data_IF_474656916744
#
_entry.id   IF_474656916744
#
_cell.length_a   1.000
_cell.length_b   1.000
_cell.length_c   1.000
_cell.angle_alpha   90.00
_cell.angle_beta   90.00
_cell.angle_gamma   90.00
#
_symmetry.space_group_name_H-M   'P 1'
#
loop_
_entity.id
_entity.type
_entity.pdbx_description
1 polymer ?
#
# COMPACT_ATOMS: atom_id res chain seq x y z
N UNK A 1 1.19 -4.73 10.19
CA UNK A 1 -0.18 -3.83 10.22
C UNK A 1 -0.80 -4.10 11.32
N UNK A 2 -1.18 -5.69 11.84
CA UNK A 2 -1.91 -6.05 13.01
C UNK A 2 -1.59 -4.70 14.54
N UNK A 3 -0.28 -4.49 14.44
CA UNK A 3 -0.46 -3.65 15.50
C UNK A 3 -0.73 -2.76 15.59
N UNK A 4 -0.54 -1.46 14.53
CA UNK A 4 -1.07 -0.03 14.15
C UNK A 4 -2.51 0.04 14.65
N UNK A 5 -3.20 -1.12 13.75
CA UNK A 5 -4.99 -1.09 14.06
C UNK A 5 -5.47 -1.29 14.99
N UNK A 6 -4.18 -2.51 16.47
CA UNK A 6 -4.95 -2.42 17.21
C UNK A 6 -4.69 -1.06 18.23
N UNK A 7 -3.78 -0.22 17.62
CA UNK A 7 -3.49 0.82 18.67
C UNK A 7 -4.83 1.45 18.41
N UNK A 8 -5.16 2.06 17.08
CA UNK A 8 -6.04 2.32 16.47
C UNK A 8 -7.65 1.94 17.18
N UNK A 9 -7.56 0.58 17.23
CA UNK A 9 -8.98 0.38 17.81
C UNK A 9 -9.17 0.88 19.44
N UNK A 10 -8.10 0.85 20.37
CA UNK A 10 -8.26 1.25 21.31
C UNK A 10 -8.74 2.89 21.69
N UNK A 11 -8.31 3.73 20.66
CA UNK A 11 -8.89 5.20 20.11
C UNK A 11 -10.18 5.06 19.84
N UNK A 12 -10.59 3.72 19.30
CA UNK A 12 -12.31 3.49 18.55
C UNK A 12 -12.21 3.76 17.27
N UNK A 13 -11.30 3.87 16.21
CA UNK A 13 -10.60 3.51 14.77
C UNK A 13 -10.96 1.95 14.63
N UNK A 14 -12.17 1.77 14.00
CA UNK A 14 -12.30 0.49 13.85
C UNK A 14 -12.11 0.22 12.35
N UNK A 15 -10.78 0.21 12.11
CA UNK A 15 -10.36 -0.38 10.71
C UNK A 15 -10.67 -1.76 10.19
N UNK A 16 -11.39 -2.45 10.83
CA UNK A 16 -11.57 -3.89 10.04
C UNK A 16 -12.85 -3.72 9.37
N UNK A 17 -13.83 -2.88 9.90
CA UNK A 17 -14.81 -2.24 9.14
C UNK A 17 -14.95 -1.78 8.02
N UNK A 18 -15.26 -2.57 6.95
CA UNK A 18 -15.39 -2.12 5.65
C UNK A 18 -16.00 -0.86 5.16
N UNK A 19 -16.55 0.01 6.49
CA UNK A 19 -17.65 1.30 6.08
C UNK A 19 -16.73 2.38 5.77
N UNK A 20 -15.56 2.80 6.56
CA UNK A 20 -14.70 3.72 5.94
C UNK A 20 -13.96 3.30 4.59
N UNK A 21 -14.36 3.78 3.71
CA UNK A 21 -13.70 3.67 2.02
C UNK A 21 -12.55 5.05 2.06
N UNK A 22 -11.63 4.65 1.81
CA UNK A 22 -10.57 5.71 1.34
C UNK A 22 -11.35 6.78 0.45
N UNK A 23 -11.73 8.17 1.14
CA UNK A 23 -12.66 9.09 -0.20
C UNK A 23 -11.18 10.19 -0.90
N UNK A 24 -9.76 9.37 -0.79
CA UNK A 24 -8.84 10.46 -1.22
C UNK A 24 -8.70 10.09 -2.48
N UNK A 25 -9.54 10.69 -3.10
CA UNK A 25 -9.30 10.74 -4.60
C UNK A 25 -8.06 10.41 -5.71
N UNK A 26 -6.84 11.26 -4.95
CA UNK A 26 -5.80 11.43 -5.33
C UNK A 26 -5.19 9.75 -5.35
N UNK A 27 -5.37 9.49 -4.20
CA UNK A 27 -4.71 8.59 -3.70
C UNK A 27 -5.56 7.02 -4.78
N UNK A 28 -6.37 7.13 -4.93
CA UNK A 28 -7.35 6.27 -5.38
C UNK A 28 -6.99 6.00 -6.79
N UNK A 29 -6.46 7.16 -7.63
CA UNK A 29 -6.08 7.23 -8.87
C UNK A 29 -4.49 7.12 -9.08
N UNK A 30 -3.76 7.43 -7.95
CA UNK A 30 -2.28 7.41 -8.10
C UNK A 30 -2.53 5.12 -8.22
N UNK A 31 -3.38 4.30 -7.23
CA UNK A 31 -3.56 3.53 -7.70
C UNK A 31 -3.99 2.92 -8.41
N UNK A 32 -4.62 3.06 -9.18
CA UNK A 32 -5.31 3.06 -10.45
C UNK A 32 -3.92 2.78 -11.35
N UNK A 33 -3.13 4.20 -11.51
CA UNK A 33 -2.38 4.34 -12.58
C UNK A 33 -1.01 3.07 -12.18
N UNK A 34 -0.67 2.54 -10.99
CA UNK A 34 0.36 1.89 -10.50
C UNK A 34 -0.33 0.27 -11.19
N UNK A 35 -1.60 0.26 -11.08
CA UNK A 35 -1.84 -1.18 -11.32
C UNK A 35 -1.96 -1.32 -12.92
N UNK A 36 -2.27 -0.37 -13.73
CA UNK A 36 -2.25 -0.27 -15.06
C UNK A 36 -0.80 -0.72 -15.75
N UNK A 37 -0.07 -0.02 -14.56
CA UNK A 37 1.47 -0.04 -14.85
C UNK A 37 1.88 -1.66 -14.58
N UNK A 38 2.06 -2.54 -13.50
CA UNK A 38 1.60 -3.61 -13.63
C UNK A 38 1.30 -4.24 -14.31
N UNK A 39 0.31 -4.15 -15.04
CA UNK A 39 -0.34 -4.90 -15.96
C UNK A 39 -0.07 -4.75 -17.35
N UNK A 40 0.94 -3.83 -17.74
CA UNK A 40 1.45 -3.57 -18.95
C UNK A 40 3.00 -4.24 -18.72
N UNK A 41 3.55 -4.32 -17.30
CA UNK A 41 4.68 -4.48 -16.96
C UNK A 41 4.84 -6.27 -17.73
N UNK A 42 3.63 -6.70 -16.93
CA UNK A 42 3.20 -8.02 -16.83
C UNK A 42 2.76 -9.19 -18.20
N UNK A 43 2.24 -8.08 -19.80
CA UNK A 43 2.11 -7.94 -20.46
C UNK A 43 3.11 -8.32 -21.39
N UNK A 44 4.33 -7.44 -21.62
CA UNK A 44 5.33 -6.90 -21.91
C UNK A 44 6.57 -8.21 -21.65
N UNK A 45 6.44 -8.48 -20.15
CA UNK A 45 7.34 -9.66 -19.43
C UNK A 45 8.59 -8.75 -19.41
N UNK A 46 8.63 -7.84 -19.05
CA UNK A 46 9.56 -6.60 -18.93
C UNK A 46 10.42 -6.62 -17.33
N UNK A 47 11.05 -7.56 -16.97
CA UNK A 47 11.74 -8.07 -15.94
C UNK A 47 12.39 -6.97 -15.28
N UNK A 48 13.10 -6.03 -15.94
CA UNK A 48 13.80 -5.01 -15.16
C UNK A 48 12.90 -4.23 -15.42
N UNK A 49 11.85 -3.76 -15.88
CA UNK A 49 10.84 -2.41 -15.62
C UNK A 49 10.57 -3.29 -13.85
N UNK A 50 9.81 -4.40 -13.89
CA UNK A 50 8.77 -5.42 -12.79
C UNK A 50 10.38 -4.84 -11.55
N UNK A 51 11.51 -5.16 -11.13
CA UNK A 51 12.15 -4.87 -10.50
C UNK A 51 12.32 -3.65 -9.98
N UNK A 52 12.46 -2.65 -11.17
CA UNK A 52 12.30 -1.14 -10.89
C UNK A 52 10.90 -0.97 -9.95
N UNK A 53 9.65 -1.65 -10.72
CA UNK A 53 8.74 -1.25 -10.15
C UNK A 53 8.35 -1.64 -8.64
N UNK A 54 8.82 -2.47 -8.47
CA UNK A 54 9.02 -3.23 -7.16
C UNK A 54 9.85 -2.52 -5.87
N UNK A 55 10.84 -2.20 -6.38
CA UNK A 55 11.78 -1.24 -5.82
C UNK A 55 11.01 0.45 -5.06
N UNK A 56 10.30 0.66 -6.16
CA UNK A 56 9.68 2.13 -6.42
C UNK A 56 8.15 1.90 -5.60
N UNK A 57 7.22 0.84 -5.30
CA UNK A 57 6.48 0.63 -4.80
C UNK A 57 7.21 0.27 -2.79
N UNK A 58 7.94 -0.25 -2.75
CA UNK A 58 8.81 -0.78 -1.80
C UNK A 58 9.18 0.84 -0.86
N UNK A 59 9.67 1.73 -1.77
CA UNK A 59 10.12 2.83 -1.28
C UNK A 59 8.84 3.72 -0.85
N UNK A 60 7.88 3.95 -1.70
CA UNK A 60 6.55 4.36 -1.03
C UNK A 60 6.17 4.12 0.39
N UNK A 61 6.47 2.60 0.77
CA UNK A 61 5.03 2.05 1.28
C UNK A 61 5.99 1.98 2.29
N UNK A 62 7.51 1.83 2.57
CA UNK A 62 8.13 2.65 4.30
C UNK A 62 8.14 4.29 4.26
N UNK A 63 7.85 5.12 2.95
CA UNK A 63 7.94 6.48 3.24
C UNK A 63 6.70 6.43 3.86
N UNK A 64 5.47 5.93 3.69
CA UNK A 64 3.76 5.78 4.49
C UNK A 64 3.95 5.19 5.63
N UNK A 65 4.80 4.49 5.92
CA UNK A 65 4.90 3.32 7.10
C UNK A 65 5.37 4.70 8.38
N UNK A 66 6.54 5.31 7.74
CA UNK A 66 7.26 6.34 8.51
C UNK A 66 5.98 7.35 9.12
N UNK A 67 5.29 7.84 8.20
CA UNK A 67 4.55 8.81 8.05
C UNK A 67 3.84 8.33 9.33
N UNK A 68 2.93 7.06 9.21
CA UNK A 68 2.09 6.36 10.60
C UNK A 68 2.78 6.68 11.63
N UNK A 69 4.15 6.06 11.50
CA UNK A 69 4.75 6.10 12.94
C UNK A 69 4.52 7.57 13.92
N UNK A 70 4.96 8.64 13.03
CA UNK A 70 4.59 10.19 13.24
C UNK A 70 3.84 10.22 13.63
N UNK A 71 2.32 10.23 13.12
CA UNK A 71 1.21 10.82 13.19
C UNK A 71 0.58 9.67 14.42
N UNK A 72 1.15 8.30 14.54
CA UNK A 72 0.76 7.66 16.00
C UNK A 72 1.58 8.18 17.42
N UNK A 73 2.92 8.63 17.19
CA UNK A 73 3.50 9.12 17.61
C UNK A 73 2.83 10.44 18.43
N UNK A 74 2.02 11.45 17.10
CA UNK A 74 1.95 12.58 17.75
C UNK A 74 0.22 12.66 18.18
N UNK A 75 -0.33 11.17 18.44
CA UNK A 75 -1.57 10.97 18.82
C UNK A 75 -3.12 11.57 17.76
N UNK A 76 -2.24 11.70 16.62
CA UNK A 76 -3.23 12.00 15.53
C UNK A 76 -3.98 11.24 15.04
N UNK A 77 -4.68 10.33 15.39
CA UNK A 77 -5.90 9.24 15.24
C UNK A 77 -6.22 9.00 13.80
N UNK A 78 -7.25 10.13 13.59
CA UNK A 78 -7.54 9.84 12.11
C UNK A 78 -7.03 9.81 11.28
N UNK A 79 -5.38 10.49 11.08
CA UNK A 79 -4.64 10.68 10.19
C UNK A 79 -3.74 9.43 10.26
N UNK A 80 -3.24 8.96 11.23
CA UNK A 80 -3.07 7.49 11.46
C UNK A 80 -3.64 6.45 10.76
N UNK A 81 -5.54 6.42 11.23
CA UNK A 81 -6.13 5.78 10.28
C UNK A 81 -6.33 5.47 9.04
N UNK A 82 -6.13 6.95 8.32
CA UNK A 82 -6.53 6.93 6.81
C UNK A 82 -4.74 6.43 6.11
N UNK A 83 -3.59 6.58 6.53
CA UNK A 83 -2.20 6.05 6.60
C UNK A 83 -2.59 4.49 6.22
N UNK A 84 -2.38 4.20 7.94
CA UNK A 84 -3.12 2.11 7.67
C UNK A 84 -4.22 1.75 6.75
N UNK A 85 -5.06 2.25 6.43
CA UNK A 85 -5.91 2.22 5.38
C UNK A 85 -4.84 1.97 3.69
N UNK A 86 -4.52 3.71 3.35
CA UNK A 86 -3.35 3.64 2.04
C UNK A 86 -2.24 2.52 2.28
N UNK A 87 -1.58 2.46 3.49
CA UNK A 87 -0.02 1.33 3.37
C UNK A 87 -1.52 -0.38 3.50
N UNK A 88 -2.47 -0.62 3.25
CA UNK A 88 -3.29 -2.29 2.97
C UNK A 88 -3.26 -2.28 1.50
N UNK A 89 -3.35 -1.10 0.76
CA UNK A 89 -3.44 -0.91 -0.64
C UNK A 89 -1.95 -1.19 -1.34
N UNK A 90 -0.67 -0.33 -0.44
CA UNK A 90 0.36 -0.76 -1.38
C UNK A 90 0.57 -2.39 -1.26
N UNK A 91 0.48 -2.50 0.43
CA UNK A 91 0.66 -3.79 0.74
C UNK A 91 0.30 -4.91 -0.46
N UNK A 92 -0.79 -4.69 -0.72
CA UNK A 92 -1.54 -5.44 -1.45
C UNK A 92 -0.74 -5.59 -3.25
N UNK A 93 -1.10 -3.96 -3.32
CA UNK A 93 0.42 -3.72 -4.56
C UNK A 93 1.19 -4.57 -4.54
N UNK A 94 1.96 -4.84 -3.74
CA UNK A 94 3.62 -5.13 -3.66
C UNK A 94 3.75 -6.28 -3.87
N UNK A 95 2.56 -7.27 -2.88
CA UNK A 95 2.18 -8.56 -3.40
C UNK A 95 1.87 -9.27 -4.40
N UNK A 96 1.17 -8.24 -5.26
CA UNK A 96 0.77 -8.60 -6.95
C UNK A 96 2.15 -8.36 -7.54
N UNK A 97 2.58 -7.24 -7.44
CA UNK A 97 4.13 -7.27 -7.97
C UNK A 97 4.64 -8.61 -7.74
N UNK A 98 5.33 -8.89 -6.26
CA UNK A 98 6.07 -9.78 -5.99
C UNK A 98 5.51 -11.75 -6.65
N UNK A 99 3.87 -11.63 -6.98
CA UNK A 99 3.81 -12.42 -7.35
C UNK A 99 4.09 -12.70 -9.24
N UNK A 100 3.96 -11.45 -9.72
CA UNK A 100 4.16 -11.32 -11.03
C UNK A 100 5.65 -11.68 -11.30
N UNK A 101 6.52 -11.52 -10.34
CA UNK A 101 8.26 -11.95 -10.77
C UNK A 101 8.38 -13.19 -10.61
N UNK A 102 7.51 -13.70 -9.18
CA UNK A 102 7.95 -15.44 -9.30
C UNK A 102 7.13 -15.71 -10.08
N UNK A 103 6.23 -15.78 -10.63
CA UNK A 103 5.51 -15.83 -11.96
C UNK A 103 6.72 -15.85 -13.34
N UNK A 104 6.97 -14.48 -13.91
CA UNK A 104 7.62 -14.50 -14.35
C UNK A 104 9.59 -15.37 -14.60
N UNK A 105 9.71 -15.46 -13.35
CA UNK A 105 11.28 -16.54 -12.84
C UNK A 105 10.61 -17.72 -12.97
N UNK A 106 9.50 -18.48 -13.52
CA UNK A 106 9.17 -20.10 -13.56
C UNK A 106 8.85 -20.17 -14.90
N UNK A 107 9.47 -19.25 -15.99
CA UNK A 107 9.36 -19.34 -17.64
C UNK A 107 10.97 -19.45 -17.87
#
# INVERSE_FOLDING_TARGET
MTRAEYLLSLHGFDLASEQHTVRDTAFLMEQLTLREELDDIEQSKDDVRLESFIKRVQKMFDARLQQMVEQLDNAAWDAAADTVRKLRFLDKLRSSAEQLEEKLLDF
#
